data_IF_900463225446
#
_entry.id   IF_900463225446
#
_cell.length_a   1.000
_cell.length_b   1.000
_cell.length_c   1.000
_cell.angle_alpha   90.00
_cell.angle_beta   90.00
_cell.angle_gamma   90.00
#
_symmetry.space_group_name_H-M   'P 1'
#
loop_
_entity.id
_entity.type
_entity.pdbx_description
1 polymer ?
#
# COMPACT_ATOMS: atom_id res chain seq x y z
N UNK A 1 1.59 -0.30 -15.89
CA UNK A 1 0.25 -0.18 -15.04
C UNK A 1 -0.76 -1.02 -14.85
N UNK A 2 -1.18 -1.89 -13.80
CA UNK A 2 -2.00 -2.92 -14.28
C UNK A 2 -3.28 -3.07 -14.79
N UNK A 3 -3.92 -1.42 -14.81
CA UNK A 3 -5.45 -1.11 -15.24
C UNK A 3 -4.92 -1.05 -16.84
N UNK A 4 -4.18 -0.50 -17.12
CA UNK A 4 -3.83 -0.70 -18.75
C UNK A 4 -3.88 -2.12 -19.26
N UNK A 5 -2.96 -2.78 -18.80
CA UNK A 5 -3.04 -4.70 -18.71
C UNK A 5 -4.31 -5.12 -18.67
N UNK A 6 -5.19 -5.04 -17.94
CA UNK A 6 -6.26 -5.37 -17.36
C UNK A 6 -7.63 -5.41 -18.80
N UNK A 7 -7.37 -3.87 -19.02
CA UNK A 7 -8.41 -4.06 -20.07
C UNK A 7 -7.76 -4.37 -21.75
N UNK A 8 -5.96 -4.17 -21.47
CA UNK A 8 -5.77 -5.34 -22.75
C UNK A 8 -6.33 -7.10 -22.67
N UNK A 9 -6.15 -7.73 -21.83
CA UNK A 9 -6.38 -8.88 -21.21
C UNK A 9 -8.09 -9.06 -21.29
N UNK A 10 -9.18 -8.10 -21.13
CA UNK A 10 -10.22 -8.28 -21.40
C UNK A 10 -10.77 -8.12 -22.75
N UNK A 11 -9.83 -7.16 -23.54
CA UNK A 11 -10.39 -6.86 -24.63
C UNK A 11 -9.96 -8.22 -25.45
N UNK A 12 -8.75 -8.95 -25.52
CA UNK A 12 -8.05 -10.29 -25.94
C UNK A 12 -8.51 -11.01 -25.74
N UNK A 13 -9.83 -11.21 -24.81
CA UNK A 13 -10.46 -11.92 -24.41
C UNK A 13 -11.89 -12.53 -24.71
N UNK A 14 -12.44 -11.54 -25.71
CA UNK A 14 -13.15 -11.37 -26.89
C UNK A 14 -13.03 -12.12 -28.08
N UNK A 15 -11.23 -12.01 -28.52
CA UNK A 15 -11.13 -12.53 -29.45
C UNK A 15 -10.19 -13.86 -29.70
N UNK A 16 -10.14 -14.65 -28.24
CA UNK A 16 -9.39 -15.84 -27.80
C UNK A 16 -7.97 -15.49 -27.91
N UNK A 17 -7.59 -14.18 -27.73
CA UNK A 17 -6.22 -13.79 -27.59
C UNK A 17 -5.40 -13.85 -26.10
N UNK A 18 -5.86 -14.11 -25.77
CA UNK A 18 -5.36 -13.84 -23.96
C UNK A 18 -4.33 -14.52 -23.54
N UNK A 19 -3.21 -13.47 -22.90
CA UNK A 19 -1.79 -14.17 -22.99
C UNK A 19 -1.93 -15.93 -22.07
N UNK A 20 -0.64 -16.60 -21.99
CA UNK A 20 -0.45 -17.35 -21.49
C UNK A 20 -0.45 -17.37 -19.48
N UNK A 21 0.22 -15.89 -19.43
CA UNK A 21 0.37 -15.85 -18.52
C UNK A 21 0.45 -14.43 -17.93
N UNK A 22 -0.26 -13.52 -17.22
CA UNK A 22 -0.87 -12.51 -17.12
C UNK A 22 -0.27 -12.06 -15.07
N UNK A 23 0.11 -11.23 -15.43
CA UNK A 23 0.72 -10.61 -13.98
C UNK A 23 -0.45 -9.15 -13.63
N UNK A 24 -1.55 -9.76 -13.08
CA UNK A 24 -2.93 -9.01 -13.02
C UNK A 24 -2.55 -7.95 -11.38
N UNK A 25 -3.11 -7.05 -11.57
CA UNK A 25 -3.53 -6.24 -9.72
C UNK A 25 -4.37 -6.60 -9.58
N UNK A 26 -4.30 -6.97 -8.21
CA UNK A 26 -4.86 -7.89 -6.92
C UNK A 26 -6.46 -7.46 -6.63
N UNK A 27 -6.72 -6.33 -6.42
CA UNK A 27 -8.12 -5.86 -6.75
C UNK A 27 -8.74 -6.12 -8.47
N UNK A 28 -8.05 -6.20 -9.04
CA UNK A 28 -8.74 -6.83 -10.68
C UNK A 28 -8.76 -7.70 -10.82
N UNK A 29 -8.17 -8.88 -10.06
CA UNK A 29 -8.50 -10.48 -10.30
C UNK A 29 -10.09 -10.43 -9.81
N UNK A 30 -10.65 -10.26 -9.40
CA UNK A 30 -12.22 -10.46 -9.21
C UNK A 30 -12.83 -10.44 -10.70
N UNK A 31 -12.60 -8.86 -10.93
CA UNK A 31 -13.39 -8.90 -12.41
C UNK A 31 -12.50 -9.61 -13.69
N UNK A 32 -11.61 -9.75 -13.78
CA UNK A 32 -10.80 -10.99 -14.50
C UNK A 32 -10.94 -12.28 -14.41
N UNK A 33 -11.54 -12.79 -13.23
CA UNK A 33 -12.37 -14.02 -13.09
C UNK A 33 -13.71 -14.35 -13.64
N UNK A 34 -14.53 -13.38 -13.27
CA UNK A 34 -15.62 -12.98 -13.82
C UNK A 34 -16.00 -13.02 -15.39
N UNK A 35 -14.93 -12.47 -16.17
CA UNK A 35 -14.92 -12.31 -17.64
C UNK A 35 -14.46 -13.61 -18.54
N UNK A 36 -13.47 -14.04 -17.21
CA UNK A 36 -12.49 -15.07 -18.23
C UNK A 36 -12.78 -16.10 -17.67
N UNK A 37 -13.66 -16.66 -16.77
CA UNK A 37 -14.06 -17.94 -16.20
C UNK A 37 -14.83 -18.67 -16.86
N UNK A 38 -15.82 -18.17 -17.42
CA UNK A 38 -17.38 -18.69 -17.91
C UNK A 38 -16.80 -18.76 -19.73
N UNK A 39 -16.12 -18.24 -19.61
CA UNK A 39 -14.99 -18.78 -21.58
C UNK A 39 -14.09 -19.49 -21.49
N UNK A 40 -13.64 -20.11 -20.02
CA UNK A 40 -12.91 -21.15 -19.96
C UNK A 40 -11.68 -20.82 -20.89
N UNK A 41 -11.31 -19.12 -19.69
CA UNK A 41 -10.22 -18.63 -20.22
C UNK A 41 -8.99 -18.19 -19.74
N UNK A 42 -9.18 -18.92 -18.12
CA UNK A 42 -8.42 -18.72 -16.78
C UNK A 42 -8.06 -19.95 -16.52
N UNK A 43 -7.29 -20.25 -15.76
CA UNK A 43 -6.68 -21.82 -15.05
C UNK A 43 -7.02 -21.84 -13.45
N UNK A 44 -7.83 -22.60 -13.25
CA UNK A 44 -7.89 -22.58 -11.68
C UNK A 44 -6.53 -23.61 -11.20
N UNK A 45 -5.65 -22.52 -10.41
CA UNK A 45 -3.93 -23.14 -10.01
C UNK A 45 -4.13 -24.21 -9.17
N UNK A 46 -5.29 -24.71 -8.39
CA UNK A 46 -5.29 -25.25 -6.47
C UNK A 46 -4.87 -27.03 -7.29
N UNK A 47 -5.71 -27.76 -8.60
CA UNK A 47 -5.15 -28.53 -8.62
C UNK A 47 -3.48 -28.83 -9.00
N UNK A 48 -2.61 -27.95 -9.51
CA UNK A 48 -1.48 -27.75 -9.36
C UNK A 48 -0.68 -27.64 -8.25
N UNK A 49 -1.33 -26.79 -7.13
CA UNK A 49 -0.85 -26.68 -5.67
C UNK A 49 -0.92 -28.01 -4.96
N UNK A 50 -1.86 -28.60 -5.18
CA UNK A 50 -2.03 -29.82 -4.40
C UNK A 50 -1.00 -31.25 -5.24
N UNK A 51 -0.89 -30.77 -6.34
CA UNK A 51 0.30 -31.90 -7.16
C UNK A 51 2.15 -31.52 -6.23
N UNK A 52 2.66 -30.33 -5.91
CA UNK A 52 3.63 -30.30 -5.38
C UNK A 52 3.31 -30.78 -3.77
N UNK A 53 2.01 -30.88 -3.31
CA UNK A 53 2.28 -31.05 -1.84
C UNK A 53 2.15 -30.12 -0.79
N UNK A 54 1.15 -30.23 0.12
CA UNK A 54 0.87 -29.37 1.57
C UNK A 54 1.94 -28.46 1.82
N UNK A 55 3.26 -29.60 1.85
CA UNK A 55 4.55 -29.14 2.31
C UNK A 55 5.27 -27.99 1.73
N UNK A 56 4.98 -28.36 0.52
CA UNK A 56 5.97 -28.09 -0.54
C UNK A 56 5.37 -26.17 -0.54
N UNK A 57 3.42 -25.97 -0.66
CA UNK A 57 3.50 -24.69 -0.77
C UNK A 57 3.22 -24.02 0.65
N UNK A 58 3.19 -25.24 1.71
CA UNK A 58 3.89 -23.84 3.57
C UNK A 58 5.07 -23.63 3.03
N UNK A 59 6.00 -23.96 2.64
CA UNK A 59 7.62 -23.69 2.18
C UNK A 59 7.48 -22.55 1.52
N UNK A 60 6.58 -22.75 0.28
CA UNK A 60 6.86 -21.31 -0.68
C UNK A 60 6.08 -20.19 -0.37
N UNK A 61 4.78 -20.41 0.01
CA UNK A 61 3.60 -19.64 0.85
C UNK A 61 2.86 -19.26 1.41
N UNK A 62 3.22 -17.91 2.13
CA UNK A 62 2.64 -17.84 3.19
C UNK A 62 1.12 -17.66 3.14
N UNK A 63 -0.07 -18.59 3.99
CA UNK A 63 -1.03 -18.77 3.81
C UNK A 63 -2.08 -17.70 3.80
N UNK A 64 -1.99 -16.38 4.33
CA UNK A 64 -2.51 -15.25 3.71
C UNK A 64 -2.17 -14.37 2.44
N UNK A 65 -1.01 -14.75 2.10
CA UNK A 65 -0.79 -14.22 1.02
C UNK A 65 -1.35 -14.98 -0.46
N UNK A 66 -1.25 -16.27 -0.23
CA UNK A 66 -1.39 -17.14 -0.67
C UNK A 66 -3.49 -16.81 -1.39
N UNK A 67 -3.86 -17.07 -0.18
CA UNK A 67 -5.66 -16.66 -0.28
C UNK A 67 -6.18 -15.07 -0.74
N UNK A 68 -5.24 -14.38 -1.44
CA UNK A 68 -5.66 -13.13 -1.83
C UNK A 68 -5.36 -13.71 -3.45
N UNK A 69 -5.28 -14.99 -4.01
CA UNK A 69 -5.17 -15.25 -5.35
C UNK A 69 -6.70 -16.17 -5.12
N UNK A 70 -7.35 -16.39 -4.36
CA UNK A 70 -8.52 -17.17 -4.14
C UNK A 70 -10.10 -16.79 -4.31
N UNK A 71 -10.79 -17.33 -4.90
CA UNK A 71 -11.95 -16.55 -5.48
C UNK A 71 -13.00 -17.55 -5.35
N UNK A 72 -13.93 -17.98 -4.92
CA UNK A 72 -15.03 -18.60 -4.52
C UNK A 72 -14.47 -20.19 -4.72
N UNK A 73 -13.75 -20.62 -3.66
CA UNK A 73 -13.23 -21.37 -3.65
C UNK A 73 -12.11 -22.32 -4.93
N UNK A 74 -11.56 -21.66 -5.65
CA UNK A 74 -10.69 -21.61 -6.50
C UNK A 74 -9.01 -20.95 -6.32
N UNK A 75 -8.19 -21.13 -7.08
CA UNK A 75 -7.08 -20.64 -6.91
C UNK A 75 -6.48 -19.95 -8.32
N UNK A 76 -6.98 -18.48 -8.83
CA UNK A 76 -6.95 -18.20 -10.12
C UNK A 76 -5.69 -17.80 -9.84
N UNK A 77 -5.04 -16.75 -9.21
CA UNK A 77 -3.50 -16.46 -8.92
C UNK A 77 -2.98 -17.10 -8.08
N UNK A 78 -1.82 -16.63 -8.65
CA UNK A 78 -0.06 -17.21 -7.55
C UNK A 78 0.09 -16.20 -7.22
N UNK A 79 0.47 -15.88 -6.12
CA UNK A 79 1.16 -14.38 -5.46
C UNK A 79 2.78 -14.41 -6.15
N UNK A 80 2.99 -13.40 -6.48
CA UNK A 80 4.54 -13.16 -7.16
C UNK A 80 5.30 -12.22 -6.13
N UNK A 81 4.65 -11.15 -6.28
CA UNK A 81 5.03 -10.20 -4.88
C UNK A 81 3.78 -9.72 -4.00
N UNK A 82 3.96 -9.10 -2.85
CA UNK A 82 3.43 -8.49 -2.02
C UNK A 82 4.05 -7.38 -1.31
N UNK A 83 2.88 -5.82 -1.12
CA UNK A 83 3.56 -5.39 -0.84
C UNK A 83 2.59 -4.64 0.49
N UNK A 84 3.25 -3.75 1.81
CA UNK A 84 2.14 -2.93 2.15
C UNK A 84 2.47 -1.46 2.35
N UNK A 85 1.91 -0.84 2.69
CA UNK A 85 2.31 0.81 3.14
C UNK A 85 3.13 0.71 4.61
N UNK A 86 4.10 1.46 4.70
CA UNK A 86 5.17 1.53 5.45
C UNK A 86 5.45 3.23 5.39
N UNK A 87 6.63 3.15 6.59
CA UNK A 87 6.99 5.08 6.86
C UNK A 87 8.44 4.78 6.49
N UNK A 88 9.09 5.54 5.48
CA UNK A 88 10.26 6.06 5.28
C UNK A 88 10.65 7.14 6.34
N UNK A 89 11.66 7.10 7.05
CA UNK A 89 12.05 8.42 7.76
C UNK A 89 13.65 8.42 7.31
N UNK A 90 13.82 10.08 7.55
CA UNK A 90 15.18 10.55 7.32
C UNK A 90 15.31 10.98 8.73
N UNK A 91 16.03 9.92 9.31
CA UNK A 91 17.57 9.67 10.44
C UNK A 91 18.15 11.08 11.13
N UNK A 92 18.35 11.61 9.74
CA UNK A 92 19.21 12.79 10.39
C UNK A 92 18.32 14.00 10.65
N UNK A 93 16.70 14.47 9.46
CA UNK A 93 15.90 15.35 10.17
C UNK A 93 15.21 15.21 11.48
N UNK A 94 15.04 13.57 11.92
CA UNK A 94 14.64 13.02 12.88
C UNK A 94 15.59 13.51 14.51
N UNK A 95 16.42 13.55 14.00
CA UNK A 95 17.74 13.86 15.34
C UNK A 95 17.45 14.97 15.31
N UNK A 96 17.91 15.99 14.27
CA UNK A 96 17.45 17.53 14.56
C UNK A 96 16.30 18.15 14.75
N UNK A 97 15.49 17.32 14.80
CA UNK A 97 13.98 17.66 15.45
C UNK A 97 14.04 17.19 16.86
N UNK A 98 15.00 16.61 17.40
CA UNK A 98 15.16 16.13 18.71
C UNK A 98 14.52 14.94 18.88
N UNK A 99 14.28 14.06 18.01
CA UNK A 99 13.50 13.21 18.28
C UNK A 99 14.31 11.81 18.28
N UNK A 100 13.97 10.65 18.89
CA UNK A 100 15.04 9.30 18.40
C UNK A 100 14.42 8.53 17.31
N UNK A 101 15.46 8.26 16.59
CA UNK A 101 15.84 7.25 15.81
C UNK A 101 15.11 5.85 15.86
N UNK A 102 15.19 5.70 16.80
CA UNK A 102 15.35 4.18 17.75
C UNK A 102 13.82 4.07 18.26
N UNK A 103 12.87 5.13 18.61
CA UNK A 103 11.53 5.08 18.86
C UNK A 103 11.01 6.08 17.63
N UNK A 104 10.62 5.28 16.79
CA UNK A 104 10.06 6.00 15.66
C UNK A 104 8.75 6.21 16.35
N UNK A 105 8.03 7.47 15.77
CA UNK A 105 6.30 7.07 15.62
C UNK A 105 5.48 5.73 15.32
N UNK A 106 4.17 5.92 15.75
CA UNK A 106 3.24 4.38 15.60
C UNK A 106 1.92 4.79 15.44
N UNK A 107 1.65 6.07 16.01
CA UNK A 107 0.32 6.32 15.65
C UNK A 107 0.30 7.83 14.94
N UNK A 108 -1.13 8.07 14.17
CA UNK A 108 -1.35 9.25 13.52
C UNK A 108 -1.03 10.27 14.63
N UNK A 109 -1.27 10.61 15.65
CA UNK A 109 -0.82 11.64 16.21
C UNK A 109 0.80 11.34 16.51
N UNK A 110 1.30 11.13 16.70
CA UNK A 110 2.51 10.59 17.06
C UNK A 110 3.44 11.13 15.93
N UNK A 111 2.81 10.94 14.71
CA UNK A 111 3.82 11.17 13.10
C UNK A 111 2.94 12.47 12.83
N UNK A 112 2.14 12.86 13.36
CA UNK A 112 1.85 14.70 13.08
C UNK A 112 2.70 15.09 13.65
N UNK A 113 2.89 15.15 15.13
CA UNK A 113 3.74 15.79 16.55
C UNK A 113 5.09 15.74 16.07
N UNK A 114 5.53 14.38 15.02
CA UNK A 114 7.07 14.41 14.76
C UNK A 114 7.20 15.30 13.66
N UNK A 115 6.01 15.62 12.36
CA UNK A 115 5.83 15.94 11.17
C UNK A 115 6.25 17.49 11.26
N UNK A 116 5.20 18.04 12.96
CA UNK A 116 5.47 19.37 13.33
C UNK A 116 7.00 19.64 13.18
N UNK A 117 7.26 18.81 14.57
CA UNK A 117 9.03 19.34 15.00
C UNK A 117 10.19 19.31 13.81
N UNK A 118 9.58 18.71 12.92
CA UNK A 118 10.67 18.87 12.00
C UNK A 118 10.52 19.59 11.04
N UNK A 119 9.45 20.32 10.98
CA UNK A 119 9.14 21.75 10.46
C UNK A 119 9.67 22.74 11.24
N UNK A 120 9.65 22.68 12.57
CA UNK A 120 9.79 23.30 12.93
C UNK A 120 11.44 23.69 13.21
N UNK A 121 12.07 22.46 13.41
CA UNK A 121 13.52 22.38 13.42
C UNK A 121 14.00 23.09 12.54
N UNK A 122 13.56 22.60 10.77
CA UNK A 122 14.18 23.18 9.28
C UNK A 122 12.83 23.83 8.64
N UNK A 123 12.82 24.97 8.57
CA UNK A 123 12.00 25.57 7.72
C UNK A 123 11.86 24.82 6.05
N UNK A 124 13.09 24.64 5.83
CA UNK A 124 13.41 24.32 4.27
C UNK A 124 13.17 22.96 4.24
N UNK A 125 12.76 22.01 4.68
CA UNK A 125 11.84 20.91 4.38
C UNK A 125 10.51 20.84 5.03
N UNK A 126 9.77 19.55 4.42
CA UNK A 126 8.25 19.19 4.90
C UNK A 126 8.35 17.74 5.78
N UNK A 127 7.57 18.22 6.62
CA UNK A 127 7.20 17.20 7.83
C UNK A 127 7.17 15.82 7.30
N UNK A 128 6.34 15.55 6.87
CA UNK A 128 5.88 14.25 5.95
C UNK A 128 5.11 14.92 5.13
N UNK A 129 4.94 13.22 4.20
CA UNK A 129 3.94 12.96 3.09
C UNK A 129 3.27 11.47 2.73
N UNK A 130 1.75 11.88 2.31
CA UNK A 130 1.46 10.43 1.94
C UNK A 130 0.77 10.58 0.89
N UNK A 131 0.96 10.26 -0.16
CA UNK A 131 0.18 9.96 -1.41
C UNK A 131 -1.23 10.13 -1.05
N UNK A 132 -2.12 11.41 -1.32
CA UNK A 132 -3.87 10.61 -1.17
C UNK A 132 -4.08 11.78 -2.36
N UNK A 133 -3.67 11.96 -3.81
CA UNK A 133 -3.68 12.69 -4.73
C UNK A 133 -4.26 12.23 -5.60
N UNK A 134 -4.09 10.75 -5.86
CA UNK A 134 -3.65 9.73 -6.81
C UNK A 134 -3.66 8.15 -5.99
N UNK A 135 -4.79 7.77 -6.94
CA UNK A 135 -5.08 6.14 -6.10
C UNK A 135 -5.91 6.25 -5.20
N UNK A 136 -6.55 5.00 -4.31
CA UNK A 136 -7.33 5.16 -3.14
C UNK A 136 -6.41 4.04 -2.29
N UNK A 137 -5.13 3.64 -2.87
CA UNK A 137 -4.80 2.60 -1.98
C UNK A 137 -4.41 3.29 -0.72
N UNK A 138 -3.65 4.23 -0.42
CA UNK A 138 -3.40 4.74 0.65
C UNK A 138 -4.64 5.33 1.35
N UNK A 139 -5.58 5.88 0.88
CA UNK A 139 -6.80 6.00 1.65
C UNK A 139 -7.77 4.93 2.09
N UNK A 140 -7.52 4.09 1.45
CA UNK A 140 -7.51 2.41 2.22
C UNK A 140 -6.95 2.06 3.30
N UNK A 141 -5.77 2.04 3.05
CA UNK A 141 -4.53 2.62 4.47
C UNK A 141 -5.18 3.49 5.79
N UNK A 142 -5.67 4.45 5.44
CA UNK A 142 -6.09 5.03 6.77
C UNK A 142 -7.17 4.81 7.21
N UNK A 143 -8.10 4.54 6.08
CA UNK A 143 -9.72 4.08 7.12
C UNK A 143 -9.42 2.41 7.43
N UNK A 144 -7.94 1.42 7.25
CA UNK A 144 -8.13 0.44 7.78
C UNK A 144 -6.75 0.80 9.08
N UNK A 145 -6.65 1.88 8.85
CA UNK A 145 -5.91 2.23 10.55
C UNK A 145 -6.42 2.17 11.92
N UNK A 146 -7.82 3.34 11.38
CA UNK A 146 -9.23 3.03 12.29
C UNK A 146 -9.77 1.65 12.80
N UNK A 147 -9.65 0.47 11.88
CA UNK A 147 -10.48 -0.60 11.58
C UNK A 147 -11.46 -0.48 10.77
N UNK A 148 -11.46 0.24 10.22
CA UNK A 148 -12.60 0.53 9.08
C UNK A 148 -12.47 -0.55 7.73
N UNK A 149 -13.31 -1.09 6.90
CA UNK A 149 -13.52 -1.22 5.54
C UNK A 149 -13.90 -0.40 4.40
N UNK A 150 -14.01 -1.24 3.27
CA UNK A 150 -14.05 -0.05 2.20
C UNK A 150 -15.59 -0.72 1.56
N UNK A 151 -15.50 -1.46 1.81
CA UNK A 151 -16.90 -2.35 0.98
C UNK A 151 -17.22 -3.50 2.22
N UNK A 152 -18.51 -3.88 2.03
CA UNK A 152 -18.97 -5.17 2.72
C UNK A 152 -18.35 -6.54 2.32
N UNK A 153 -18.57 -7.95 2.92
CA UNK A 153 -17.75 -8.67 2.49
C UNK A 153 -18.66 -9.46 1.11
N UNK A 154 -19.51 -9.11 1.01
CA UNK A 154 -20.52 -9.82 -0.41
C UNK A 154 -20.22 -8.40 -1.54
N UNK A 155 -19.59 -7.31 -1.18
CA UNK A 155 -19.39 -6.45 -2.31
C UNK A 155 -20.18 -5.70 -2.87
N UNK A 156 -21.58 -5.96 -2.19
CA UNK A 156 -22.96 -4.87 -2.22
C UNK A 156 -23.12 -3.32 -1.50
N UNK A 157 -22.15 -2.77 -0.43
CA UNK A 157 -22.58 -1.85 -0.14
C UNK A 157 -20.74 -1.13 0.04
N UNK A 158 -20.87 0.08 0.42
CA UNK A 158 -19.80 0.71 0.58
C UNK A 158 -19.92 0.79 1.87
N UNK A 159 -18.67 1.26 2.85
CA UNK A 159 -19.06 0.70 4.59
C UNK A 159 -17.78 1.84 5.15
N UNK A 160 -16.85 2.66 4.17
CA UNK A 160 -16.29 3.62 4.80
C UNK A 160 -16.93 5.32 5.17
N UNK A 161 -18.28 5.14 5.17
CA UNK A 161 -18.79 6.08 5.68
C UNK A 161 -19.54 6.35 7.16
N UNK A 162 -18.90 5.22 8.31
CA UNK A 162 -18.53 5.44 9.45
C UNK A 162 -17.83 5.85 9.87
N UNK A 163 -17.55 5.64 11.76
CA UNK A 163 -17.09 6.24 12.09
C UNK A 163 -15.29 6.47 12.01
N UNK A 164 -15.30 5.03 11.37
CA UNK A 164 -13.47 4.92 11.22
C UNK A 164 -13.39 5.73 9.52
N UNK A 165 -14.02 5.94 8.75
CA UNK A 165 -14.27 6.67 7.63
C UNK A 165 -13.86 8.18 8.20
N UNK A 166 -15.21 8.88 8.90
CA UNK A 166 -14.59 10.13 9.28
C UNK A 166 -13.35 10.31 10.43
N UNK A 167 -12.66 9.32 11.23
CA UNK A 167 -11.66 9.78 11.62
C UNK A 167 -10.44 9.82 10.82
N UNK A 168 -10.07 9.05 9.70
CA UNK A 168 -9.53 8.99 8.72
C UNK A 168 -9.63 10.13 7.95
N UNK A 169 -10.72 10.68 7.47
CA UNK A 169 -10.72 12.06 7.04
C UNK A 169 -10.65 13.19 7.92
N UNK A 170 -10.68 13.22 9.06
CA UNK A 170 -10.33 14.29 10.09
C UNK A 170 -8.44 14.45 10.04
N UNK A 171 -8.25 13.05 10.04
CA UNK A 171 -6.62 12.86 10.10
C UNK A 171 -5.99 13.61 9.19
N UNK A 172 -6.61 13.12 7.46
CA UNK A 172 -6.40 14.16 6.55
C UNK A 172 -6.38 15.56 6.78
N UNK A 173 -7.52 16.03 7.02
CA UNK A 173 -8.05 17.39 7.57
C UNK A 173 -6.46 18.13 8.77
N UNK A 174 -6.38 17.07 9.25
CA UNK A 174 -4.90 17.68 10.12
C UNK A 174 -3.61 17.75 9.63
N UNK A 175 -2.98 16.93 8.58
CA UNK A 175 -2.04 16.87 7.83
C UNK A 175 -2.37 18.14 6.83
N UNK A 176 -2.81 18.48 6.44
CA UNK A 176 -3.68 20.04 5.73
C UNK A 176 -3.45 20.96 7.06
N UNK A 177 -4.15 21.05 7.99
CA UNK A 177 -3.77 21.72 8.92
C UNK A 177 -2.88 22.22 9.95
N UNK A 178 -2.24 21.16 10.15
CA UNK A 178 -1.58 21.31 11.45
C UNK A 178 0.09 21.03 11.09
N UNK A 179 -0.15 19.85 9.75
CA UNK A 179 1.41 20.14 8.76
C UNK A 179 1.53 20.83 7.96
N UNK A 180 0.97 20.87 7.43
CA UNK A 180 1.00 21.99 6.08
C UNK A 180 1.80 20.82 4.96
N UNK A 181 1.08 19.44 4.82
CA UNK A 181 1.32 18.52 4.43
C UNK A 181 1.67 19.16 2.71
N UNK A 182 2.68 18.59 1.59
CA UNK A 182 2.60 19.10 0.31
C UNK A 182 1.72 18.12 -0.17
N UNK A 183 0.91 18.60 -1.27
CA UNK A 183 0.08 17.52 -2.19
C UNK A 183 0.57 17.60 -3.29
N UNK A 184 1.23 16.15 -4.15
CA UNK A 184 2.21 15.87 -4.30
C UNK A 184 1.50 14.61 -4.60
N UNK A 185 2.08 14.00 -5.99
CA UNK A 185 1.99 12.22 -6.09
C UNK A 185 3.14 11.83 -5.21
N UNK A 186 3.38 10.55 -5.56
CA UNK A 186 4.20 9.69 -4.90
C UNK A 186 5.59 9.68 -5.32
N UNK A 187 5.74 9.78 -7.02
CA UNK A 187 6.81 10.35 -7.33
C UNK A 187 7.58 11.48 -7.01
N UNK A 188 6.91 12.21 -6.99
CA UNK A 188 7.55 14.09 -6.61
C UNK A 188 7.85 13.34 -4.67
N UNK A 189 6.93 13.07 -4.40
CA UNK A 189 7.07 13.09 -2.55
C UNK A 189 8.64 12.05 -2.64
N UNK A 190 8.84 10.62 -3.17
CA UNK A 190 9.78 9.55 -3.14
C UNK A 190 11.26 10.95 -3.41
N UNK A 191 11.19 11.75 -4.70
CA UNK A 191 12.48 12.58 -5.42
C UNK A 191 12.59 13.62 -3.95
N UNK A 192 11.61 14.10 -3.25
CA UNK A 192 11.85 15.40 -2.09
C UNK A 192 12.27 14.55 -1.26
N UNK A 193 11.63 13.70 -1.09
CA UNK A 193 12.61 12.74 0.32
C UNK A 193 14.30 11.98 0.27
N UNK A 194 13.91 11.38 -0.49
CA UNK A 194 15.44 11.62 -1.84
C UNK A 194 16.36 12.54 -1.85
N UNK A 195 15.99 13.37 -2.00
CA UNK A 195 16.97 14.99 -1.92
C UNK A 195 16.77 15.50 -0.40
N UNK A 196 16.37 14.72 0.56
CA UNK A 196 16.74 15.10 1.61
C UNK A 196 15.75 16.78 2.34
N UNK A 197 14.87 16.49 1.50
CA UNK A 197 13.06 17.56 2.06
C UNK A 197 12.57 17.17 2.26
N UNK A 198 12.23 16.21 2.58
CA UNK A 198 11.11 15.25 3.43
C UNK A 198 11.57 14.51 4.68
N UNK A 199 11.18 14.56 5.56
CA UNK A 199 11.17 14.31 6.99
C UNK A 199 10.84 12.73 7.09
N UNK A 200 9.30 12.66 6.55
CA UNK A 200 8.47 11.16 6.86
C UNK A 200 8.35 11.39 5.67
N UNK A 201 8.21 9.90 4.67
CA UNK A 201 7.39 9.74 3.22
C UNK A 201 6.78 8.41 3.85
N UNK A 202 5.09 8.59 3.54
CA UNK A 202 4.56 7.26 3.26
C UNK A 202 4.61 6.55 2.06
N UNK A 203 5.11 5.27 1.93
CA UNK A 203 5.01 4.78 0.45
C UNK A 203 4.67 3.26 0.82
N UNK A 204 5.07 2.51 -0.35
CA UNK A 204 5.04 1.14 -0.81
C UNK A 204 6.41 0.16 0.01
N UNK A 205 6.40 -0.95 0.62
CA UNK A 205 7.47 -1.80 1.02
C UNK A 205 8.43 -2.05 -0.66
N UNK A 206 7.69 -2.50 -2.03
CA UNK A 206 8.30 -2.35 -2.89
C UNK A 206 9.41 -1.59 -3.34
N UNK A 207 9.46 -0.28 -2.83
CA UNK A 207 10.19 0.77 -2.93
C UNK A 207 11.42 1.01 -2.34
N UNK A 208 11.54 0.11 -1.45
CA UNK A 208 12.70 0.35 -0.28
C UNK A 208 14.17 0.20 -1.51
N UNK A 209 14.44 -0.39 -1.81
CA UNK A 209 15.01 -0.49 -2.82
C UNK A 209 15.77 0.86 -3.76
N UNK A 210 14.61 1.22 -4.73
CA UNK A 210 14.56 2.67 -5.40
C UNK A 210 14.98 3.84 -4.62
N UNK A 211 14.42 3.54 -3.28
CA UNK A 211 14.67 4.77 -2.45
C UNK A 211 15.78 4.65 -1.97
N UNK A 212 16.37 3.66 -1.36
CA UNK A 212 17.72 3.48 -0.88
C UNK A 212 18.39 3.97 -1.85
N UNK A 213 18.29 3.71 -3.08
CA UNK A 213 19.25 3.89 -4.36
C UNK A 213 19.11 5.33 -4.49
N UNK A 214 18.07 6.17 -4.88
CA UNK A 214 17.87 7.08 -4.94
C UNK A 214 18.33 8.17 -3.96
N UNK A 215 18.70 7.91 -2.58
CA UNK A 215 19.19 8.40 -1.32
C UNK A 215 20.48 8.56 -1.76
N UNK A 216 20.83 7.30 -2.41
CA UNK A 216 22.49 7.26 -2.67
C UNK A 216 23.12 7.83 -1.38
N UNK A 217 23.42 7.23 -0.14
CA UNK A 217 24.15 7.66 1.04
C UNK A 217 23.99 8.99 1.57
N UNK A 218 22.80 10.27 0.86
CA UNK A 218 22.81 11.08 1.65
C UNK A 218 22.49 11.49 3.08
N UNK A 219 21.67 10.40 3.47
CA UNK A 219 21.57 10.42 5.04
C UNK A 219 21.08 8.81 5.53
N UNK A 220 21.01 8.72 6.88
CA UNK A 220 20.70 7.13 6.77
C UNK A 220 19.06 6.98 7.14
N UNK A 221 18.57 6.15 5.65
CA UNK A 221 17.24 5.91 5.61
C UNK A 221 16.77 4.61 7.22
N UNK A 222 15.53 5.39 7.25
CA UNK A 222 14.99 4.27 8.63
C UNK A 222 13.69 4.12 8.25
N UNK A 223 13.27 2.73 8.20
CA UNK A 223 11.89 2.07 8.01
C UNK A 223 10.94 2.12 9.48
N UNK A 224 9.59 2.14 9.65
CA UNK A 224 8.80 2.13 10.32
C UNK A 224 7.34 1.51 9.79
N UNK A 225 6.41 0.82 10.84
CA UNK A 225 5.17 0.70 10.36
C UNK A 225 4.28 1.78 9.91
N UNK A 226 3.94 2.01 8.71
CA UNK A 226 2.28 2.74 8.98
C UNK A 226 1.59 3.07 10.35
N UNK A 227 1.80 4.29 10.12
CA UNK A 227 0.55 4.59 11.18
C UNK A 227 -0.64 4.05 11.99
N UNK A 228 -0.77 4.04 12.91
CA UNK A 228 -1.74 2.88 13.47
C UNK A 228 -3.15 4.39 14.14
N UNK A 229 -4.32 4.04 14.05
CA UNK A 229 -5.45 4.99 14.22
C UNK A 229 -6.54 4.01 15.45
N UNK A 230 -6.06 2.73 15.72
CA UNK A 230 -6.85 2.24 16.40
C UNK A 230 -5.95 0.72 16.61
N UNK A 231 -6.17 -0.02 17.99
CA UNK A 231 -5.73 -1.11 18.18
C UNK A 231 -5.72 -2.46 17.52
N UNK A 232 -6.94 -2.55 16.88
CA UNK A 232 -7.56 -3.54 15.98
C UNK A 232 -7.30 -3.02 14.43
N UNK A 233 -6.35 -1.92 13.77
CA UNK A 233 -6.06 -1.26 13.13
C UNK A 233 -5.66 -2.39 11.68
N UNK A 234 -5.42 -2.71 10.92
CA UNK A 234 -4.83 -2.86 9.80
C UNK A 234 -4.03 -2.61 8.56
N UNK A 235 -3.52 -2.97 7.80
CA UNK A 235 -3.26 -1.82 6.27
C UNK A 235 -3.64 -3.59 5.05
N UNK A 236 -4.04 -2.11 3.91
CA UNK A 236 -4.10 -2.77 2.35
C UNK A 236 -2.88 -3.63 2.34
N UNK A 237 -2.91 -5.08 1.61
CA UNK A 237 -2.18 -5.54 0.61
C UNK A 237 -1.98 -4.30 -0.45
N UNK A 238 -0.73 -4.54 -1.26
CA UNK A 238 -0.82 -3.86 -2.02
C UNK A 238 -0.94 -4.58 -3.72
N UNK A 239 -0.40 -4.23 -4.93
CA UNK A 239 -0.85 -4.43 -6.09
C UNK A 239 -2.55 -3.75 -6.78
N UNK A 240 -2.64 -2.70 -6.31
CA UNK A 240 -3.79 -2.42 -7.03
C UNK A 240 -3.50 -1.25 -7.91
#
# INVERSE_FOLDING_TARGET
>A
DYYEGHLAVAREAMTGQTPDIFFAGMNLLPDLVSTLAPRNQITDMKPFLEKEGQTWVEENYDANVLELGRIDGHQWGLPFNASTPIAYFNADLIQKAGLDSQHLPKTWDEFIEAAKKIKQANSDVDGMQINLALGDWFWQGMVYSYGGTMMSPDRTKVTYGDEAGLKAAMTVRRLVEEVAMPWIDEDAGMAQFAAGKLGIFIGSTADIRSMDDAIGGKFKLVTGTFPMGAKDGHVPTGGN
#
